data_IF_253245597751
#
_entry.id   IF_253245597751
#
_cell.length_a   1.000
_cell.length_b   1.000
_cell.length_c   1.000
_cell.angle_alpha   90.00
_cell.angle_beta   90.00
_cell.angle_gamma   90.00
#
_symmetry.space_group_name_H-M   'P 1'
#
loop_
_entity.id
_entity.type
_entity.pdbx_description
1 polymer ?
#
# COMPACT_ATOMS: atom_id res chain seq x y z
N UNK A 1 -9.22 4.85 -20.90
CA UNK A 1 -9.80 4.34 -19.80
C UNK A 1 -9.22 3.36 -19.97
N UNK A 2 -8.40 2.60 -18.93
CA UNK A 2 -8.44 1.73 -18.83
C UNK A 2 -8.79 1.04 -17.29
N UNK A 3 -9.54 -0.26 -17.45
CA UNK A 3 -10.72 0.03 -16.00
C UNK A 3 -9.53 -0.62 -15.03
N UNK A 4 -10.38 0.21 -13.79
CA UNK A 4 -9.32 -0.26 -12.72
C UNK A 4 -9.98 -1.93 -11.89
N UNK A 5 -8.99 -2.71 -12.83
CA UNK A 5 -9.49 -4.26 -12.30
C UNK A 5 -9.80 -5.05 -10.39
N UNK A 6 -8.76 -4.10 -9.86
CA UNK A 6 -8.61 -4.66 -8.58
C UNK A 6 -8.76 -3.20 -7.31
N UNK A 7 -9.05 -2.80 -5.94
CA UNK A 7 -9.10 -2.52 -5.16
C UNK A 7 -8.18 -2.35 -4.49
N UNK A 8 -7.25 -3.81 -4.78
CA UNK A 8 -6.01 -3.58 -4.07
C UNK A 8 -4.71 -2.92 -4.71
N UNK A 9 -5.21 -2.43 -6.35
CA UNK A 9 -4.20 -1.23 -6.49
C UNK A 9 -4.31 -0.14 -6.11
N UNK A 10 -5.67 0.26 -5.36
CA UNK A 10 -5.94 1.77 -5.50
C UNK A 10 -5.42 2.10 -4.13
N UNK A 11 -5.24 1.20 -3.24
CA UNK A 11 -4.95 1.26 -1.29
C UNK A 11 -4.52 0.18 -0.80
N UNK A 12 -3.50 0.47 -0.01
CA UNK A 12 -3.16 -0.42 1.41
C UNK A 12 -3.10 0.53 2.87
N UNK A 13 -2.86 -0.48 3.68
CA UNK A 13 -3.16 -0.13 5.02
C UNK A 13 -2.13 -0.58 5.78
N UNK A 14 -1.54 -0.05 6.47
CA UNK A 14 -1.06 -0.22 7.83
C UNK A 14 -1.37 0.25 8.61
N UNK A 15 -0.85 0.11 9.71
CA UNK A 15 -1.38 0.39 11.15
C UNK A 15 -1.77 1.68 11.75
N UNK A 16 -0.84 2.43 11.11
CA UNK A 16 -0.28 4.19 11.34
C UNK A 16 -0.54 4.96 10.36
N UNK A 17 -0.34 4.25 8.97
CA UNK A 17 -0.31 5.20 7.24
C UNK A 17 -1.37 4.06 6.37
N UNK A 18 -1.64 5.02 5.14
CA UNK A 18 -2.23 4.26 4.53
C UNK A 18 -1.82 5.16 2.76
N UNK A 19 -1.53 4.34 2.16
CA UNK A 19 -1.45 5.24 0.72
C UNK A 19 -2.93 4.88 0.08
N UNK A 20 -3.15 5.84 -0.60
CA UNK A 20 -4.78 5.61 -1.06
C UNK A 20 -4.57 6.81 -2.56
N UNK A 21 -5.68 6.13 -3.89
CA UNK A 21 -5.67 6.80 -4.89
C UNK A 21 -6.76 7.88 -4.76
N UNK A 22 -7.44 8.54 -4.01
CA UNK A 22 -8.68 9.73 -3.81
C UNK A 22 -9.09 9.80 -5.31
N UNK A 23 -8.18 9.96 -6.84
CA UNK A 23 -9.03 10.11 -7.70
C UNK A 23 -9.45 9.43 -8.59
N UNK A 24 -9.20 7.69 -8.10
CA UNK A 24 -9.87 6.78 -7.91
C UNK A 24 -11.17 6.38 -7.49
N UNK A 25 -11.36 7.09 -6.64
CA UNK A 25 -13.08 7.19 -6.37
C UNK A 25 -13.44 8.68 -7.11
N UNK A 26 -14.98 8.52 -7.43
CA UNK A 26 -15.87 9.31 -8.15
C UNK A 26 -16.13 10.28 -7.51
N UNK A 27 -17.24 9.73 -6.37
CA UNK A 27 -17.64 10.35 -5.73
C UNK A 27 -17.01 11.67 -5.02
N UNK A 28 -17.26 12.94 -4.64
CA UNK A 28 -16.23 13.74 -3.43
C UNK A 28 -17.00 13.18 -2.12
N UNK A 29 -18.23 13.00 -1.99
CA UNK A 29 -18.61 12.29 -0.59
C UNK A 29 -18.33 11.14 -0.57
N UNK A 30 -18.15 9.99 -0.98
CA UNK A 30 -17.31 8.81 -1.00
C UNK A 30 -15.55 8.74 -1.05
N UNK A 31 -15.17 9.89 -1.61
CA UNK A 31 -13.59 10.64 -0.61
C UNK A 31 -13.49 10.99 0.47
N UNK A 32 -15.15 11.99 1.18
CA UNK A 32 -14.38 12.18 2.36
C UNK A 32 -15.04 11.48 3.32
N UNK A 33 -15.78 10.74 2.65
CA UNK A 33 -16.11 9.57 3.88
C UNK A 33 -15.00 8.43 4.07
N UNK A 34 -14.05 8.02 3.24
CA UNK A 34 -12.89 7.21 3.63
C UNK A 34 -12.12 8.05 4.30
N UNK A 35 -11.57 9.42 3.81
CA UNK A 35 -10.94 10.31 4.68
C UNK A 35 -10.96 10.64 6.14
N UNK A 36 -12.69 10.64 6.41
CA UNK A 36 -13.23 10.68 7.47
C UNK A 36 -12.55 9.10 8.24
N UNK A 37 -12.80 8.60 7.25
CA UNK A 37 -12.42 6.40 8.22
C UNK A 37 -11.29 6.78 8.51
N UNK A 38 -10.22 7.30 7.54
CA UNK A 38 -8.46 6.90 8.11
C UNK A 38 -8.10 7.62 8.41
N UNK A 39 -8.75 8.67 9.31
CA UNK A 39 -8.65 9.79 9.98
C UNK A 39 -8.81 9.59 11.56
N UNK A 40 -10.32 8.91 11.84
CA UNK A 40 -10.78 8.45 12.40
C UNK A 40 -10.13 7.19 13.14
N UNK A 41 -9.39 6.38 12.32
CA UNK A 41 -8.72 5.14 12.60
C UNK A 41 -7.23 5.82 13.09
N UNK A 42 -6.53 6.73 12.79
CA UNK A 42 -5.62 7.57 13.26
C UNK A 42 -4.75 7.33 12.09
N UNK A 43 -5.14 6.77 11.45
CA UNK A 43 -4.03 6.75 10.19
C UNK A 43 -3.67 7.95 9.32
N UNK A 44 -2.24 8.25 9.27
CA UNK A 44 -1.41 9.42 8.20
C UNK A 44 -1.85 8.97 6.76
N UNK A 45 -2.78 9.77 6.21
CA UNK A 45 -3.10 9.33 4.67
C UNK A 45 -1.85 9.53 3.82
N UNK A 46 -1.41 9.13 2.95
CA UNK A 46 -0.70 9.63 1.79
C UNK A 46 -1.03 10.06 0.68
N UNK A 47 -1.70 10.71 -0.18
CA UNK A 47 -2.31 10.68 -1.75
C UNK A 47 -1.20 9.71 -3.03
N UNK A 48 -1.79 9.30 -3.61
CA UNK A 48 -1.07 8.55 -4.65
C UNK A 48 -1.56 8.98 -5.78
N UNK A 49 -0.82 9.54 -6.85
CA UNK A 49 -1.72 9.79 -8.03
C UNK A 49 -1.99 8.09 -8.55
N UNK A 50 -2.68 8.87 -9.95
CA UNK A 50 -3.06 7.46 -11.13
C UNK A 50 -1.84 6.97 -11.37
N UNK A 51 -0.77 7.72 -11.58
CA UNK A 51 0.60 7.03 -12.49
C UNK A 51 1.20 5.86 -11.05
N UNK A 52 1.36 6.24 -9.51
CA UNK A 52 1.58 5.80 -8.71
C UNK A 52 0.91 4.61 -8.50
N UNK A 53 -0.37 4.86 -9.11
CA UNK A 53 -1.15 3.73 -8.45
C UNK A 53 -1.53 2.78 -9.98
N UNK A 54 -1.10 3.00 -11.08
CA UNK A 54 -0.31 2.09 -11.79
C UNK A 54 0.76 1.63 -12.11
N UNK A 55 1.73 2.13 -11.07
CA UNK A 55 2.79 1.94 -10.92
C UNK A 55 3.06 0.40 -9.84
N UNK A 56 1.95 0.15 -9.29
CA UNK A 56 1.74 -0.52 -8.28
C UNK A 56 2.35 0.16 -7.00
N UNK A 57 1.76 1.14 -6.41
CA UNK A 57 1.92 2.09 -5.27
C UNK A 57 1.10 1.78 -4.58
N UNK A 58 -0.07 1.48 -5.13
CA UNK A 58 -1.21 0.92 -4.01
C UNK A 58 -1.60 -0.25 -3.23
N UNK A 59 -0.41 -1.09 -4.35
CA UNK A 59 -0.17 -2.76 -4.01
C UNK A 59 0.84 -2.90 -2.73
N UNK A 60 1.09 -2.63 -1.48
CA UNK A 60 1.87 -2.62 -0.49
C UNK A 60 1.67 -3.24 0.68
N UNK A 61 2.10 -3.85 1.45
CA UNK A 61 1.77 -4.59 2.08
C UNK A 61 3.01 -4.61 3.53
N UNK A 62 2.06 -3.97 5.03
CA UNK A 62 2.80 -3.90 6.59
C UNK A 62 3.31 -5.11 6.75
N UNK A 63 4.47 -5.38 7.45
CA UNK A 63 4.86 -6.42 8.02
C UNK A 63 5.07 -6.19 8.96
N UNK A 64 5.58 -7.48 9.92
CA UNK A 64 6.40 -6.99 11.06
C UNK A 64 7.21 -8.13 11.22
N UNK A 65 8.11 -8.47 11.59
CA UNK A 65 9.34 -9.19 12.52
C UNK A 65 9.13 -9.22 13.85
N UNK A 66 10.02 -10.53 14.30
CA UNK A 66 10.12 -11.04 15.16
C UNK A 66 10.62 -10.12 16.09
N UNK A 67 10.80 -8.82 15.98
CA UNK A 67 11.16 -7.70 17.31
C UNK A 67 10.12 -6.18 17.11
N UNK A 68 9.10 -6.81 16.79
CA UNK A 68 8.14 -5.27 16.13
C UNK A 68 8.72 -4.60 15.41
N UNK A 69 9.50 -5.01 14.61
CA UNK A 69 10.10 -3.57 13.57
C UNK A 69 8.77 -4.15 12.52
N UNK A 70 8.10 -2.65 11.37
CA UNK A 70 7.15 -2.68 10.68
C UNK A 70 8.22 -2.67 9.64
N UNK A 71 7.88 -2.99 8.38
CA UNK A 71 8.52 -2.86 6.85
C UNK A 71 7.34 -2.64 5.79
N UNK A 72 7.57 -1.68 5.27
CA UNK A 72 6.22 -1.78 4.13
C UNK A 72 6.78 -2.47 3.09
N UNK A 73 6.14 -3.54 2.67
CA UNK A 73 6.95 -4.42 1.28
C UNK A 73 5.83 -3.54 -0.23
N UNK A 74 7.20 -3.30 -0.95
CA UNK A 74 6.87 -2.95 -2.06
C UNK A 74 7.48 -3.50 -3.21
N UNK A 75 7.29 -3.33 -4.69
CA UNK A 75 7.96 -3.45 -5.51
C UNK A 75 9.30 -2.08 -5.70
N UNK A 76 10.29 -2.65 -6.78
CA UNK A 76 11.05 -1.66 -6.91
C UNK A 76 10.29 -0.67 -7.75
N UNK A 77 9.26 -1.14 -8.50
CA UNK A 77 8.63 -0.09 -9.78
C UNK A 77 7.70 0.76 -8.51
N UNK A 78 6.73 0.58 -7.83
CA UNK A 78 6.22 1.38 -7.19
C UNK A 78 7.16 2.37 -5.73
N UNK A 79 8.50 1.41 -5.39
CA UNK A 79 9.40 2.48 -4.50
C UNK A 79 9.79 3.59 -5.72
N UNK A 80 9.83 3.34 -6.69
CA UNK A 80 10.63 4.42 -8.00
C UNK A 80 9.50 5.39 -8.42
N UNK A 81 8.57 5.10 -8.41
CA UNK A 81 7.28 6.00 -8.71
C UNK A 81 6.60 6.87 -7.00
N UNK A 82 7.39 6.89 -6.03
CA UNK A 82 7.19 7.46 -5.04
C UNK A 82 7.81 8.90 -4.88
N UNK A 83 7.21 9.97 -4.84
CA UNK A 83 7.62 11.18 -4.19
C UNK A 83 8.61 10.98 -3.65
N UNK A 84 10.00 11.76 -2.71
CA UNK A 84 10.83 11.64 -1.96
C UNK A 84 10.31 12.48 -0.84
N UNK A 85 9.22 13.42 -0.64
CA UNK A 85 8.45 13.92 0.43
C UNK A 85 7.18 12.30 0.76
N UNK A 86 6.84 11.87 -0.06
CA UNK A 86 6.09 10.14 0.30
C UNK A 86 6.94 8.96 0.96
N UNK A 87 8.04 8.86 0.70
CA UNK A 87 8.92 8.25 1.27
C UNK A 87 9.47 8.84 2.52
N UNK A 88 9.70 9.51 3.01
CA UNK A 88 10.41 10.52 4.08
C UNK A 88 8.69 10.14 5.02
N UNK A 89 7.56 10.77 4.66
CA UNK A 89 6.46 10.34 5.05
C UNK A 89 6.08 8.37 6.07
N UNK A 90 6.20 8.24 4.77
CA UNK A 90 6.39 6.27 5.30
C UNK A 90 7.31 5.87 6.01
N UNK A 91 8.41 6.89 6.23
CA UNK A 91 9.89 6.28 7.21
C UNK A 91 9.33 6.31 8.57
N UNK A 92 8.42 7.35 8.85
CA UNK A 92 8.30 7.99 10.01
C UNK A 92 7.91 6.64 10.94
N UNK A 93 6.79 5.56 10.18
CA UNK A 93 6.39 4.82 10.24
C UNK A 93 6.81 3.26 10.39
N UNK A 94 6.77 3.02 9.02
CA UNK A 94 7.56 1.73 9.18
C UNK A 94 8.98 1.88 8.20
N UNK A 95 10.05 0.74 8.00
CA UNK A 95 11.08 0.63 6.91
C UNK A 95 10.60 0.08 5.86
N UNK A 96 10.56 1.26 4.61
CA UNK A 96 9.96 0.18 2.93
C UNK A 96 11.27 -0.60 2.79
N UNK A 97 10.92 -1.51 2.04
CA UNK A 97 11.55 -2.68 2.18
C UNK A 97 10.92 -3.11 0.64
N UNK A 98 11.94 -2.17 -0.69
CA UNK A 98 11.82 -2.69 -2.05
C UNK A 98 12.22 -3.70 -2.66
N UNK A 99 11.44 -4.71 -3.49
CA UNK A 99 11.74 -6.03 -3.48
C UNK A 99 11.63 -6.25 -5.44
N UNK A 100 12.78 -6.39 -6.22
CA UNK A 100 12.63 -6.52 -7.25
C UNK A 100 11.84 -7.80 -8.04
N UNK A 101 11.12 -7.36 -8.16
CA UNK A 101 9.63 -8.61 -8.67
C UNK A 101 9.80 -8.55 -10.12
N UNK A 102 10.19 -8.11 -11.18
CA UNK A 102 9.50 -7.49 -12.33
C UNK A 102 9.67 -8.56 -13.52
N UNK A 103 10.23 -9.94 -13.16
CA UNK A 103 9.50 -11.06 -13.93
C UNK A 103 8.16 -11.22 -13.66
N UNK A 104 7.38 -11.36 -12.82
CA UNK A 104 6.21 -11.60 -12.15
C UNK A 104 5.75 -10.02 -12.62
N UNK A 105 6.00 -9.09 -12.26
CA UNK A 105 5.11 -7.81 -13.05
C UNK A 105 4.71 -8.28 -14.61
N UNK A 106 5.41 -8.10 -14.68
CA UNK A 106 5.64 -8.36 -16.67
C UNK A 106 4.25 -9.77 -17.00
N UNK A 107 4.47 -10.56 -16.49
CA UNK A 107 3.92 -12.16 -16.56
C UNK A 107 2.23 -12.39 -16.08
N UNK A 108 2.81 -11.98 -14.88
CA UNK A 108 0.91 -11.71 -14.29
C UNK A 108 0.06 -10.73 -13.79
N UNK A 109 0.61 -9.53 -13.87
CA UNK A 109 -0.52 -8.63 -13.61
C UNK A 109 -0.70 -8.31 -12.18
N UNK A 110 0.66 -8.75 -11.63
CA UNK A 110 0.49 -8.90 -9.91
C UNK A 110 1.65 -8.33 -9.24
N UNK A 111 1.87 -7.77 -7.83
CA UNK A 111 2.68 -7.31 -7.44
C UNK A 111 2.91 -7.84 -6.01
N UNK A 112 3.49 -7.38 -5.08
CA UNK A 112 4.17 -7.63 -3.85
C UNK A 112 2.84 -8.86 -3.02
N UNK A 113 1.95 -7.66 -2.67
CA UNK A 113 0.75 -8.27 -2.04
C UNK A 113 -0.01 -9.22 -2.84
N UNK A 114 0.24 -9.72 -3.85
CA UNK A 114 -0.57 -10.66 -4.45
C UNK A 114 0.44 -12.52 -4.24
N UNK A 115 1.41 -11.95 -3.41
CA UNK A 115 2.55 -13.23 -3.40
C UNK A 115 2.23 -13.38 -1.87
N UNK A 116 1.29 -12.27 -1.03
CA UNK A 116 2.05 -12.09 0.33
C UNK A 116 0.64 -12.89 0.93
N UNK A 117 0.59 -14.12 1.94
CA UNK A 117 -0.96 -13.77 2.64
C UNK A 117 -0.77 -13.83 4.01
N UNK A 118 -1.60 -12.71 4.37
CA UNK A 118 -1.14 -12.43 6.03
C UNK A 118 -1.84 -13.92 6.82
N UNK A 119 -1.10 -14.44 7.31
CA UNK A 119 -1.75 -15.13 8.33
C UNK A 119 -2.13 -14.11 10.02
N UNK A 120 -3.62 -13.81 9.80
CA UNK A 120 -3.69 -13.38 11.27
C UNK A 120 -4.39 -14.73 11.85
N UNK A 121 -3.51 -15.71 12.49
CA UNK A 121 -4.29 -16.86 13.27
C UNK A 121 -3.05 -16.41 14.55
N UNK A 122 -3.77 -16.28 15.74
CA UNK A 122 -3.32 -16.59 16.86
C UNK A 122 -2.30 -18.26 16.85
N UNK A 123 -1.40 -17.83 17.17
CA UNK A 123 -0.50 -19.15 17.26
C UNK A 123 -0.75 -19.86 18.87
N UNK A 124 -1.61 -20.87 18.08
CA UNK A 124 -1.84 -22.31 19.56
C UNK A 124 -0.37 -21.89 20.48
N UNK A 125 -0.82 -21.89 21.42
CA UNK A 125 0.45 -22.21 22.31
C UNK A 125 0.23 -23.59 22.97
N UNK A 126 1.00 -24.94 22.74
CA UNK A 126 1.43 -26.27 22.97
C UNK A 126 1.40 -26.02 24.70
#
# INVERSE_FOLDING_TARGET
DVPIYHTNVMMWLGEKVAGICLDSIKSEDDQELVLGSLASSGHKVIALSYQQMNSFAGNMFEVRNNRDERFLLMSQTAYDSLLPGQILEIEKYCEPLAVNIHTIEESGGGSVRCMVAGIHLQLRKS
#
